data_IF_504624106286
#
_entry.id   IF_504624106286
#
_cell.length_a   1.000
_cell.length_b   1.000
_cell.length_c   1.000
_cell.angle_alpha   90.00
_cell.angle_beta   90.00
_cell.angle_gamma   90.00
#
_symmetry.space_group_name_H-M   'P 1'
#
loop_
_entity.id
_entity.type
_entity.pdbx_description
1 polymer ?
#
# COMPACT_ATOMS: atom_id res chain seq x y z
N UNK A 1 -7.19 -18.54 22.08
CA UNK A 1 -6.49 -17.24 21.55
C UNK A 1 -6.45 -16.88 20.26
N UNK A 2 -7.89 -16.16 19.99
CA UNK A 2 -7.52 -15.61 18.53
C UNK A 2 -6.87 -14.44 18.34
N UNK A 3 -6.10 -14.22 16.95
CA UNK A 3 -5.47 -13.52 16.14
C UNK A 3 -5.72 -11.94 16.78
N UNK A 4 -7.02 -11.77 17.15
CA UNK A 4 -7.70 -10.28 17.52
C UNK A 4 -7.31 -10.36 19.15
N UNK A 5 -7.79 -10.84 19.91
CA UNK A 5 -7.01 -10.92 21.33
C UNK A 5 -5.92 -11.04 21.40
N UNK A 6 -4.82 -11.46 20.32
CA UNK A 6 -3.30 -11.47 20.90
C UNK A 6 -3.19 -9.31 20.53
N UNK A 7 -3.62 -8.77 19.10
CA UNK A 7 -3.39 -7.66 19.10
C UNK A 7 -4.45 -6.64 20.01
N UNK A 8 -5.25 -7.12 20.52
CA UNK A 8 -5.77 -6.26 22.04
C UNK A 8 -4.98 -6.02 23.33
N UNK A 9 -4.47 -7.60 22.99
CA UNK A 9 -3.66 -7.45 24.40
C UNK A 9 -2.67 -7.00 24.23
N UNK A 10 -1.99 -6.50 23.19
CA UNK A 10 -0.45 -5.88 22.45
C UNK A 10 -1.12 -4.59 22.40
N UNK A 11 -1.61 -4.55 22.43
CA UNK A 11 -2.31 -2.58 22.02
C UNK A 11 -2.49 -2.16 23.67
N UNK A 12 -3.10 -3.05 24.69
CA UNK A 12 -3.44 -2.50 25.97
C UNK A 12 -1.90 -2.72 26.83
N UNK A 13 -0.89 -3.72 26.53
CA UNK A 13 0.51 -3.65 26.62
C UNK A 13 1.26 -2.52 26.56
N UNK A 14 1.15 -2.01 25.27
CA UNK A 14 1.53 -0.45 24.80
C UNK A 14 1.48 0.63 25.76
N UNK A 15 0.16 1.03 25.71
CA UNK A 15 -0.93 1.89 26.50
C UNK A 15 -0.23 2.19 27.91
N UNK A 16 -0.28 1.00 28.47
CA UNK A 16 0.56 0.85 29.66
C UNK A 16 1.94 1.15 30.09
N UNK A 17 2.92 1.26 28.94
CA UNK A 17 4.04 1.62 28.98
C UNK A 17 4.34 3.04 28.85
N UNK A 18 4.90 3.43 30.14
CA UNK A 18 5.24 4.98 30.67
C UNK A 18 6.74 5.07 30.24
N UNK A 19 6.97 4.14 30.13
CA UNK A 19 8.92 5.02 29.79
C UNK A 19 8.74 4.70 28.60
N UNK A 20 9.35 5.43 28.24
CA UNK A 20 9.84 5.92 26.50
C UNK A 20 10.97 4.63 26.06
N UNK A 21 12.01 4.57 26.99
CA UNK A 21 13.21 3.44 26.77
C UNK A 21 12.64 2.34 26.77
N UNK A 22 11.22 1.83 27.34
CA UNK A 22 11.17 0.75 27.23
C UNK A 22 10.07 0.21 25.95
N UNK A 23 9.35 1.79 25.51
CA UNK A 23 8.63 1.77 24.76
C UNK A 23 9.69 1.09 22.95
N UNK A 24 10.85 2.14 23.42
CA UNK A 24 11.35 1.87 22.14
C UNK A 24 12.39 0.45 22.36
N UNK A 25 12.64 -0.03 23.28
CA UNK A 25 12.80 -1.49 23.25
C UNK A 25 11.86 -2.62 22.84
N UNK A 26 10.88 -2.25 22.77
CA UNK A 26 9.46 -3.56 22.69
C UNK A 26 9.00 -2.89 21.47
N UNK A 27 9.51 -1.70 20.48
CA UNK A 27 9.51 -1.58 19.20
C UNK A 27 10.41 -1.96 18.39
N UNK A 28 11.87 -1.96 18.76
CA UNK A 28 12.52 -2.70 17.84
C UNK A 28 12.30 -4.18 18.45
N UNK A 29 11.85 -4.72 19.01
CA UNK A 29 11.65 -5.96 18.83
C UNK A 29 10.32 -6.23 17.81
N UNK A 30 9.69 -5.56 18.18
CA UNK A 30 8.41 -5.55 16.81
C UNK A 30 9.00 -5.71 15.53
N UNK A 31 9.98 -4.59 15.18
CA UNK A 31 10.27 -4.81 14.18
C UNK A 31 11.13 -5.84 13.56
N UNK A 32 11.87 -6.51 14.23
CA UNK A 32 12.77 -8.10 14.22
C UNK A 32 11.81 -8.99 13.78
N UNK A 33 10.65 -9.14 14.09
CA UNK A 33 9.34 -10.12 13.22
C UNK A 33 9.61 -10.03 11.91
N UNK A 34 9.76 -11.05 11.29
CA UNK A 34 9.57 -10.73 10.00
C UNK A 34 7.52 -10.80 9.88
N UNK A 35 7.74 -9.55 9.17
CA UNK A 35 6.77 -9.05 8.26
C UNK A 35 6.93 -10.21 6.72
N UNK A 36 5.33 -11.31 7.82
CA UNK A 36 5.40 -11.47 6.20
C UNK A 36 4.65 -10.42 4.71
N UNK A 37 5.47 -9.92 3.70
CA UNK A 37 5.58 -9.38 2.92
C UNK A 37 4.59 -10.56 2.46
N UNK A 38 3.26 -11.07 2.23
CA UNK A 38 2.64 -11.34 1.42
C UNK A 38 2.66 -10.66 0.44
N UNK A 39 4.16 -10.75 -1.00
CA UNK A 39 3.87 -10.40 -2.35
C UNK A 39 2.45 -10.97 -2.98
N UNK A 40 1.81 -10.06 -2.42
CA UNK A 40 0.66 -9.88 -3.28
C UNK A 40 0.94 -9.70 -4.62
N UNK A 41 0.85 -11.08 -5.42
CA UNK A 41 0.81 -10.43 -7.03
C UNK A 41 -0.83 -10.52 -7.40
N UNK A 42 -1.01 -9.38 -7.36
CA UNK A 42 -2.13 -8.84 -7.95
C UNK A 42 -2.20 -9.13 -9.39
N UNK A 43 -1.57 -9.35 -10.17
CA UNK A 43 -1.45 -9.31 -11.77
C UNK A 43 -2.43 -11.47 -12.04
N UNK A 44 -2.44 -11.62 -10.85
CA UNK A 44 -3.15 -13.37 -11.58
C UNK A 44 -4.94 -13.01 -11.07
N UNK A 45 -4.66 -11.42 -10.37
CA UNK A 45 -6.24 -11.23 -10.54
C UNK A 45 -7.16 -10.63 -11.85
N UNK A 46 -6.12 -10.24 -12.44
CA UNK A 46 -6.91 -9.68 -13.67
C UNK A 46 -7.12 -10.71 -14.68
N UNK A 47 -8.10 -10.32 -15.31
CA UNK A 47 -8.71 -11.48 -16.69
C UNK A 47 -7.51 -11.16 -17.19
N UNK A 48 -8.10 -12.03 -18.72
CA UNK A 48 -6.67 -11.79 -19.75
C UNK A 48 -7.40 -10.54 -20.60
N UNK A 49 -8.45 -9.90 -20.95
CA UNK A 49 -8.62 -8.92 -21.36
C UNK A 49 -7.84 -7.96 -20.60
N UNK A 50 -8.14 -7.43 -19.17
CA UNK A 50 -7.63 -6.47 -18.43
C UNK A 50 -6.00 -6.56 -18.33
N UNK A 51 -5.09 -7.47 -18.32
CA UNK A 51 -3.77 -7.69 -18.44
C UNK A 51 -3.41 -7.08 -19.64
N UNK A 52 -3.81 -7.98 -21.03
CA UNK A 52 -3.85 -7.27 -22.19
C UNK A 52 -4.12 -5.78 -22.76
N UNK A 53 -5.22 -5.11 -22.02
CA UNK A 53 -4.98 -3.64 -21.65
C UNK A 53 -4.36 -2.79 -21.31
N UNK A 54 -3.77 -3.09 -20.03
CA UNK A 54 -2.35 -2.23 -19.33
C UNK A 54 -1.44 -2.81 -20.05
N UNK A 55 -0.90 -4.30 -20.80
CA UNK A 55 -0.03 -4.50 -21.61
C UNK A 55 0.21 -3.32 -22.90
N UNK A 56 -1.05 -3.06 -23.74
CA UNK A 56 -1.45 -2.25 -24.90
C UNK A 56 -1.10 -0.73 -24.28
N UNK A 57 -1.55 -0.33 -23.15
CA UNK A 57 -1.46 0.86 -22.31
C UNK A 57 -0.20 1.00 -22.48
N UNK A 58 0.85 0.42 -21.84
CA UNK A 58 2.34 0.31 -21.53
C UNK A 58 3.11 0.59 -22.77
N UNK A 59 3.06 -0.23 -23.60
CA UNK A 59 3.44 0.20 -24.93
C UNK A 59 2.84 0.97 -25.61
N UNK A 60 1.94 1.49 -25.79
CA UNK A 60 1.43 2.72 -26.41
C UNK A 60 1.71 4.11 -25.49
N UNK A 61 2.74 4.03 -24.00
CA UNK A 61 2.66 4.90 -23.13
C UNK A 61 4.31 5.06 -23.67
N UNK A 62 5.06 4.87 -24.61
CA UNK A 62 6.80 4.72 -24.86
C UNK A 62 6.68 5.30 -25.98
N UNK A 63 5.34 5.97 -26.92
CA UNK A 63 5.10 6.46 -27.79
C UNK A 63 4.67 8.18 -27.30
N UNK A 64 5.76 8.71 -28.01
CA UNK A 64 5.42 10.18 -27.79
C UNK A 64 4.05 10.84 -28.37
N UNK A 65 3.87 10.83 -29.05
CA UNK A 65 2.61 11.06 -29.55
C UNK A 65 1.26 10.88 -28.77
N UNK A 66 1.29 9.93 -28.03
CA UNK A 66 0.01 9.58 -27.17
C UNK A 66 0.38 10.22 -26.06
N UNK A 67 1.47 10.54 -25.58
CA UNK A 67 1.37 11.37 -23.95
C UNK A 67 0.65 12.48 -24.31
N UNK A 68 0.23 12.74 -22.85
CA UNK A 68 -1.25 14.07 -22.31
C UNK A 68 0.26 14.68 -21.64
N UNK A 69 0.12 15.98 -22.37
CA UNK A 69 0.96 17.05 -21.26
C UNK A 69 0.29 16.77 -19.63
N UNK A 70 1.32 16.91 -18.44
CA UNK A 70 0.95 17.49 -17.21
C UNK A 70 0.18 18.15 -16.60
N UNK A 71 -0.25 19.29 -17.74
CA UNK A 71 -1.02 20.51 -17.43
C UNK A 71 -2.57 19.72 -17.60
N UNK A 72 -2.46 19.04 -18.63
CA UNK A 72 -3.74 18.10 -18.88
C UNK A 72 -4.42 17.15 -17.66
N UNK A 73 -3.61 16.30 -17.26
CA UNK A 73 -3.65 15.55 -16.59
C UNK A 73 -3.73 16.42 -15.08
N UNK A 74 -3.50 17.00 -14.73
CA UNK A 74 -3.63 17.93 -13.64
C UNK A 74 -5.06 18.96 -13.57
N UNK A 75 -5.46 19.03 -14.64
CA UNK A 75 -6.80 19.67 -15.08
C UNK A 75 -8.02 19.19 -14.50
N UNK A 76 -7.94 17.56 -15.54
CA UNK A 76 -8.70 16.58 -15.45
C UNK A 76 -8.61 15.78 -13.84
N UNK A 77 -7.81 15.57 -12.89
CA UNK A 77 -7.57 15.46 -11.80
C UNK A 77 -8.36 16.09 -10.81
N UNK A 78 -8.71 17.17 -11.29
CA UNK A 78 -9.17 18.18 -10.06
C UNK A 78 -10.62 18.18 -10.23
N UNK A 79 -10.91 17.25 -10.78
CA UNK A 79 -12.87 17.40 -11.34
C UNK A 79 -12.85 16.01 -10.00
N UNK A 80 -12.23 15.19 -9.60
CA UNK A 80 -12.34 14.34 -8.94
C UNK A 80 -11.93 14.25 -7.73
N UNK A 81 -11.15 15.47 -7.10
CA UNK A 81 -11.22 16.39 -5.59
C UNK A 81 -12.28 16.82 -5.11
N UNK A 82 -12.86 17.10 -6.30
CA UNK A 82 -14.81 18.07 -5.77
C UNK A 82 -15.83 17.21 -5.62
N UNK A 83 -15.78 16.48 -4.83
CA UNK A 83 -16.45 15.23 -4.25
C UNK A 83 -15.77 14.75 -2.44
#
# INVERSE_FOLDING_TARGET
>A
MSIQEIKTNVHSLVDQIESEKLLQQFYELLKTVPRKKEEFDFWDLFSEEQKHELELAWDESEHEENLVSNALVMEEAKQWRTK
#
